data_IF_374286566931
#
_entry.id   IF_374286566931
#
_cell.length_a   1.000
_cell.length_b   1.000
_cell.length_c   1.000
_cell.angle_alpha   90.00
_cell.angle_beta   90.00
_cell.angle_gamma   90.00
#
_symmetry.space_group_name_H-M   'P 1'
#
loop_
_entity.id
_entity.type
_entity.pdbx_description
1 polymer ?
#
# COMPACT_ATOMS: atom_id res chain seq x y z
N UNK A 1 11.02 -15.98 -10.16
CA UNK A 1 11.63 -15.12 -9.76
C UNK A 1 12.90 -14.25 -10.26
N UNK A 2 12.92 -13.46 -10.10
CA UNK A 2 14.82 -13.04 -10.75
C UNK A 2 14.91 -12.22 -9.38
N UNK A 3 16.43 -12.28 -9.10
CA UNK A 3 17.27 -11.61 -8.55
C UNK A 3 18.07 -10.79 -9.52
N UNK A 4 18.40 -9.64 -9.78
CA UNK A 4 19.33 -8.74 -10.68
C UNK A 4 20.44 -8.36 -9.44
N UNK A 5 20.49 -9.26 -8.07
CA UNK A 5 21.39 -8.91 -7.47
C UNK A 5 22.87 -10.47 -7.68
N UNK A 6 22.33 -11.62 -8.12
CA UNK A 6 22.91 -12.28 -8.81
C UNK A 6 23.05 -12.69 -10.35
N UNK A 7 22.59 -12.03 -10.89
CA UNK A 7 22.00 -12.18 -12.50
C UNK A 7 22.47 -10.96 -13.03
N UNK A 8 23.20 -10.62 -13.88
CA UNK A 8 23.38 -9.47 -15.04
C UNK A 8 21.98 -9.64 -15.16
N UNK A 9 21.18 -8.14 -15.51
CA UNK A 9 20.17 -7.77 -16.50
C UNK A 9 20.24 -8.25 -17.96
N UNK A 10 20.98 -8.26 -18.61
CA UNK A 10 21.26 -8.78 -19.84
C UNK A 10 20.74 -10.36 -20.05
N UNK A 11 21.53 -10.70 -18.96
CA UNK A 11 21.15 -12.23 -19.38
C UNK A 11 19.68 -12.90 -18.84
N UNK A 12 19.05 -12.22 -17.82
CA UNK A 12 17.65 -12.08 -17.11
C UNK A 12 16.81 -11.72 -18.61
N UNK A 13 17.33 -10.59 -19.37
CA UNK A 13 16.74 -10.02 -20.75
C UNK A 13 16.71 -11.55 -21.63
N UNK A 14 17.88 -11.67 -22.06
CA UNK A 14 18.02 -13.27 -22.98
C UNK A 14 17.40 -14.38 -22.55
N UNK A 15 17.12 -14.41 -21.24
CA UNK A 15 16.27 -16.19 -21.16
C UNK A 15 14.68 -15.77 -20.97
N UNK A 16 14.61 -14.53 -20.71
CA UNK A 16 13.08 -14.31 -21.20
C UNK A 16 12.66 -14.39 -22.56
N UNK A 17 13.52 -13.39 -23.21
CA UNK A 17 12.95 -13.37 -24.95
C UNK A 17 12.60 -15.11 -25.20
N UNK A 18 13.20 -16.06 -25.06
CA UNK A 18 12.52 -17.51 -25.14
C UNK A 18 11.52 -18.04 -24.46
N UNK A 19 10.86 -17.83 -23.18
CA UNK A 19 10.01 -18.11 -22.19
C UNK A 19 8.41 -17.38 -22.72
N UNK A 20 7.84 -18.54 -22.26
CA UNK A 20 6.21 -18.07 -22.73
C UNK A 20 5.93 -17.89 -20.65
N UNK A 21 5.37 -16.84 -20.07
CA UNK A 21 5.30 -16.17 -18.69
C UNK A 21 3.88 -15.69 -19.09
N UNK A 22 2.88 -15.77 -18.09
CA UNK A 22 2.13 -14.74 -17.38
C UNK A 22 2.33 -14.08 -15.96
N UNK A 23 3.53 -14.44 -15.16
CA UNK A 23 3.56 -13.55 -14.03
C UNK A 23 5.44 -13.05 -13.68
N UNK A 24 5.72 -12.17 -13.94
CA UNK A 24 7.31 -11.56 -13.57
C UNK A 24 7.00 -11.28 -12.10
N UNK A 25 7.98 -11.79 -11.20
CA UNK A 25 8.31 -11.06 -9.63
C UNK A 25 9.85 -10.46 -9.71
N UNK A 26 9.45 -9.43 -9.71
CA UNK A 26 10.85 -8.96 -9.63
C UNK A 26 11.30 -8.07 -8.05
N UNK A 27 12.55 -8.30 -7.57
CA UNK A 27 13.03 -8.73 -5.84
C UNK A 27 14.26 -7.60 -6.51
N UNK A 28 14.01 -6.03 -5.87
CA UNK A 28 15.31 -5.18 -5.63
C UNK A 28 15.98 -5.20 -4.03
N UNK A 29 17.02 -5.58 -4.07
CA UNK A 29 17.83 -5.65 -2.84
C UNK A 29 19.21 -4.35 -3.33
N UNK A 30 19.33 -4.10 -2.23
CA UNK A 30 20.53 -2.95 -1.98
C UNK A 30 20.27 -1.62 -1.86
N UNK A 31 21.07 -1.01 -1.73
CA UNK A 31 20.76 0.90 -1.97
C UNK A 31 20.02 1.67 -3.27
N UNK A 32 20.02 1.09 -4.10
CA UNK A 32 19.89 1.36 -5.56
C UNK A 32 19.49 0.36 -6.16
N UNK A 33 18.34 1.01 -7.32
CA UNK A 33 17.55 0.44 -8.06
C UNK A 33 18.19 0.38 -9.26
N UNK A 34 18.56 -1.07 -10.27
CA UNK A 34 19.03 -0.44 -11.57
C UNK A 34 18.25 0.21 -12.49
N UNK A 35 18.99 1.35 -13.22
CA UNK A 35 17.99 2.31 -13.69
C UNK A 35 17.19 1.34 -14.99
N UNK A 36 17.85 0.33 -15.28
CA UNK A 36 17.37 -0.27 -16.59
C UNK A 36 15.54 -1.06 -16.12
N UNK A 37 15.52 -0.81 -14.84
CA UNK A 37 14.20 -1.71 -14.40
C UNK A 37 13.14 -1.01 -14.86
N UNK A 38 12.93 0.26 -14.98
CA UNK A 38 11.90 0.37 -15.58
C UNK A 38 11.35 0.42 -16.80
N UNK A 39 12.23 0.17 -17.51
CA UNK A 39 12.63 -0.10 -19.23
C UNK A 39 11.80 -1.74 -19.17
N UNK A 40 12.43 -2.55 -18.30
CA UNK A 40 12.10 -3.61 -18.52
C UNK A 40 10.74 -4.10 -17.74
N UNK A 41 9.92 -3.35 -16.81
CA UNK A 41 8.60 -3.62 -16.16
C UNK A 41 7.22 -2.92 -17.76
N UNK A 42 8.08 -1.91 -18.23
CA UNK A 42 7.42 -1.22 -19.80
C UNK A 42 7.35 -2.17 -20.85
N UNK A 43 8.45 -2.82 -21.16
CA UNK A 43 8.41 -3.86 -22.24
C UNK A 43 7.48 -5.12 -21.97
N UNK A 44 7.00 -5.58 -20.74
CA UNK A 44 6.19 -6.79 -20.24
C UNK A 44 5.04 -6.09 -19.41
N UNK A 45 4.32 -5.01 -19.47
CA UNK A 45 3.59 -4.44 -19.39
C UNK A 45 1.96 -4.95 -19.15
N UNK A 46 1.73 -6.19 -20.19
CA UNK A 46 0.83 -7.01 -20.79
C UNK A 46 1.14 -8.06 -19.74
N UNK A 47 1.79 -8.22 -18.84
CA UNK A 47 1.60 -9.33 -18.05
C UNK A 47 2.11 -9.08 -16.35
N UNK A 48 1.41 -10.20 -15.62
CA UNK A 48 1.01 -9.62 -14.27
C UNK A 48 2.48 -9.54 -13.56
N UNK A 49 2.98 -7.90 -13.25
CA UNK A 49 4.10 -7.78 -12.45
C UNK A 49 3.75 -7.64 -10.96
N UNK A 50 4.81 -8.39 -10.18
CA UNK A 50 5.03 -7.89 -8.71
C UNK A 50 6.58 -7.49 -8.80
N UNK A 51 6.45 -6.41 -7.70
CA UNK A 51 7.29 -5.53 -7.50
C UNK A 51 7.61 -5.12 -5.62
N UNK A 52 8.73 -6.35 -5.28
CA UNK A 52 9.07 -6.71 -4.19
C UNK A 52 10.41 -5.11 -3.69
N UNK A 53 10.32 -4.67 -3.17
CA UNK A 53 11.06 -3.94 -2.33
C UNK A 53 11.98 -3.89 -1.11
N UNK A 54 13.26 -4.78 -0.23
CA UNK A 54 13.71 -5.32 0.77
C UNK A 54 14.41 -4.28 1.58
N UNK A 55 15.44 -3.36 0.39
CA UNK A 55 16.25 -2.99 1.66
C UNK A 55 16.62 -1.33 1.09
N UNK A 56 15.97 -1.06 0.26
CA UNK A 56 15.86 0.44 -0.78
C UNK A 56 14.21 0.49 -1.20
N UNK A 57 13.40 1.95 -0.43
CA UNK A 57 12.67 2.47 -1.67
C UNK A 57 13.06 3.38 -2.95
N UNK A 58 12.46 2.52 -4.13
CA UNK A 58 12.71 3.73 -5.55
C UNK A 58 12.19 5.06 -5.25
N UNK A 59 12.83 5.65 -6.07
CA UNK A 59 13.09 7.25 -5.90
C UNK A 59 11.43 7.87 -5.92
N UNK A 60 11.13 8.83 -5.55
CA UNK A 60 9.79 9.15 -6.03
C UNK A 60 9.24 9.15 -7.53
N UNK A 61 10.51 9.70 -8.15
CA UNK A 61 10.31 9.50 -9.89
C UNK A 61 9.93 8.50 -10.59
N UNK A 62 10.79 7.05 -10.11
CA UNK A 62 10.83 5.84 -10.36
C UNK A 62 9.59 5.51 -10.48
N UNK A 63 9.22 5.45 -8.95
CA UNK A 63 7.93 5.25 -8.73
C UNK A 63 6.48 5.60 -9.31
N UNK A 64 6.42 6.76 -9.54
CA UNK A 64 5.35 7.71 -10.55
C UNK A 64 5.35 7.29 -11.74
N UNK A 65 6.36 6.89 -12.20
CA UNK A 65 6.84 6.55 -13.66
C UNK A 65 6.24 4.73 -14.28
N UNK A 66 6.21 4.09 -12.98
CA UNK A 66 5.49 2.32 -13.34
C UNK A 66 4.24 2.60 -13.67
N UNK A 67 4.56 1.73 -14.75
CA UNK A 67 2.96 1.74 -15.23
C UNK A 67 2.40 0.62 -13.70
N UNK A 68 0.77 0.44 -13.93
CA UNK A 68 0.15 -0.56 -13.14
C UNK A 68 0.76 -1.92 -13.34
N UNK A 69 0.44 -2.20 -11.87
CA UNK A 69 1.31 -3.15 -11.68
C UNK A 69 0.26 -4.46 -10.71
N UNK A 70 0.55 -5.54 -10.96
CA UNK A 70 -0.30 -6.36 -9.69
C UNK A 70 0.01 -6.42 -8.50
N UNK A 71 1.29 -6.08 -7.84
CA UNK A 71 2.13 -5.54 -6.68
C UNK A 71 3.15 -4.84 -6.57
N UNK A 72 2.93 -3.57 -5.88
CA UNK A 72 4.12 -3.11 -5.78
C UNK A 72 4.26 -3.48 -3.93
N UNK A 73 5.07 -3.31 -3.20
CA UNK A 73 5.56 -4.03 -1.85
C UNK A 73 6.87 -3.34 -1.29
N UNK A 74 6.77 -2.72 -0.29
CA UNK A 74 8.12 -2.66 0.37
C UNK A 74 8.02 -3.60 1.42
N UNK A 75 8.70 -5.07 1.66
CA UNK A 75 8.27 -6.19 2.36
C UNK A 75 9.16 -5.51 3.84
N UNK A 76 10.85 -5.41 3.71
CA UNK A 76 11.46 -5.19 4.91
C UNK A 76 11.03 -3.12 6.12
N UNK A 77 10.30 -3.02 4.88
CA UNK A 77 10.00 -1.68 5.53
C UNK A 77 8.78 -1.68 6.12
N UNK A 78 7.89 -2.93 5.54
CA UNK A 78 6.56 -3.48 6.40
C UNK A 78 7.21 -4.34 7.41
N UNK A 79 8.43 -5.08 7.71
CA UNK A 79 8.45 -6.04 8.87
C UNK A 79 8.84 -5.94 9.74
N UNK A 80 10.13 -5.72 9.99
CA UNK A 80 10.73 -5.31 11.29
C UNK A 80 12.03 -4.01 11.28
N UNK A 81 12.50 -3.23 12.83
CA UNK A 81 12.86 -2.28 13.10
C UNK A 81 12.11 -1.48 12.71
N UNK A 82 12.08 -0.06 13.71
CA UNK A 82 11.70 1.27 13.51
C UNK A 82 11.68 2.22 12.16
N UNK A 83 11.32 1.75 11.21
CA UNK A 83 12.35 2.19 10.07
C UNK A 83 10.70 2.83 9.20
N UNK A 84 9.91 2.59 10.02
CA UNK A 84 8.56 3.71 9.37
C UNK A 84 8.56 4.98 10.14
N UNK A 85 9.84 5.09 11.16
CA UNK A 85 10.16 6.17 11.59
C UNK A 85 10.53 7.52 10.25
N UNK A 86 9.35 7.87 10.32
CA UNK A 86 9.50 9.32 9.20
C UNK A 86 10.39 8.87 7.79
N UNK A 87 11.78 9.14 8.26
CA UNK A 87 12.60 10.28 6.84
C UNK A 87 12.35 9.44 5.55
N UNK A 88 12.38 7.97 5.10
CA UNK A 88 11.98 6.60 3.93
C UNK A 88 10.49 7.45 3.31
N UNK A 89 9.68 7.75 4.09
CA UNK A 89 8.10 7.72 3.76
C UNK A 89 7.78 8.39 2.56
N UNK A 90 6.82 7.88 1.31
CA UNK A 90 6.39 8.99 0.58
C UNK A 90 5.67 9.87 1.13
N UNK A 91 5.57 11.26 0.75
CA UNK A 91 4.74 11.97 0.69
C UNK A 91 3.14 11.87 0.07
N UNK A 92 2.11 12.19 0.94
CA UNK A 92 0.77 12.32 0.85
C UNK A 92 0.68 11.86 -0.88
N UNK A 93 0.53 13.34 -1.03
CA UNK A 93 0.38 13.38 -2.66
C UNK A 93 1.08 12.30 -3.74
N UNK A 94 2.34 12.16 -3.46
CA UNK A 94 2.56 10.96 -4.33
C UNK A 94 2.12 9.93 -3.82
N UNK A 95 1.96 9.58 -3.00
CA UNK A 95 1.20 8.51 -2.72
C UNK A 95 -0.23 7.79 -3.21
N UNK A 96 -1.26 9.27 -2.89
CA UNK A 96 -2.31 9.21 -3.84
C UNK A 96 -2.22 9.60 -5.10
N UNK A 97 -1.43 9.71 -6.08
CA UNK A 97 -0.91 9.51 -7.20
C UNK A 97 -0.61 8.07 -7.63
N UNK A 98 0.11 7.23 -6.40
CA UNK A 98 0.36 6.37 -7.31
C UNK A 98 -1.27 5.02 -6.53
N UNK A 99 -1.88 5.42 -5.84
CA UNK A 99 -3.14 5.18 -5.20
C UNK A 99 -4.41 4.91 -6.72
N UNK A 100 -3.74 6.40 -7.51
CA UNK A 100 -4.70 6.93 -8.69
C UNK A 100 -4.34 5.93 -10.24
N UNK A 101 -2.81 5.13 -10.14
CA UNK A 101 -2.51 4.10 -10.85
C UNK A 101 -3.19 3.37 -10.65
N UNK A 102 -4.13 2.23 -9.53
CA UNK A 102 -5.17 1.20 -9.64
C UNK A 102 -3.84 -0.02 -9.75
N UNK A 103 -2.72 -0.27 -9.01
CA UNK A 103 -2.26 -0.94 -8.88
C UNK A 103 -3.24 -2.16 -8.07
N UNK A 104 -2.88 -3.36 -8.21
CA UNK A 104 -3.88 -3.86 -7.71
C UNK A 104 -3.42 -4.15 -6.13
N UNK A 105 -2.61 -4.71 -5.31
CA UNK A 105 -2.00 -3.97 -4.46
C UNK A 105 -0.86 -3.03 -4.10
N UNK A 106 -1.21 -2.58 -3.32
CA UNK A 106 -0.01 -1.23 -2.61
C UNK A 106 0.28 -1.43 -1.60
N UNK A 107 1.30 -1.55 -0.99
CA UNK A 107 1.93 -1.74 0.32
C UNK A 107 3.71 -0.87 0.24
N UNK A 108 2.84 0.68 0.68
CA UNK A 108 4.87 1.18 0.42
C UNK A 108 4.52 2.20 1.54
N UNK A 109 5.25 2.61 2.43
CA UNK A 109 5.43 3.49 3.16
C UNK A 109 5.07 4.64 2.51
N UNK A 110 4.33 5.35 2.84
CA UNK A 110 3.39 6.57 3.32
C UNK A 110 3.39 7.79 4.78
N UNK A 111 3.80 9.27 4.11
CA UNK A 111 3.46 9.94 6.07
C UNK A 111 2.60 10.68 5.53
N UNK A 112 1.25 9.66 6.01
CA UNK A 112 0.18 10.32 6.10
C UNK A 112 -0.28 11.14 7.40
N UNK A 113 -0.56 12.00 6.92
CA UNK A 113 -0.72 13.83 8.41
C UNK A 113 -2.04 13.87 8.21
N UNK A 114 -2.40 14.60 6.70
CA UNK A 114 -4.21 14.48 7.12
C UNK A 114 -4.73 13.61 6.67
N UNK A 115 -5.90 13.55 7.34
CA UNK A 115 -7.57 12.84 7.64
C UNK A 115 -7.73 12.79 6.19
N UNK A 116 -7.52 13.73 5.27
CA UNK A 116 -8.10 13.70 3.86
C UNK A 116 -8.04 12.90 2.91
N UNK A 117 -6.62 12.90 2.72
CA UNK A 117 -6.01 11.87 1.95
C UNK A 117 -6.15 10.85 2.24
N UNK A 118 -6.48 10.22 3.57
CA UNK A 118 -7.08 9.13 3.53
C UNK A 118 -8.79 9.08 3.30
N UNK A 119 -9.03 10.09 3.25
CA UNK A 119 -10.62 9.80 2.58
C UNK A 119 -10.56 9.75 1.03
N UNK A 120 -9.40 10.79 0.41
CA UNK A 120 -8.89 10.46 -0.88
C UNK A 120 -9.02 9.18 -1.72
N UNK A 121 -7.92 8.60 -0.75
CA UNK A 121 -7.55 7.27 -1.12
C UNK A 121 -8.79 5.85 -1.14
N UNK A 122 -9.61 6.40 -0.12
CA UNK A 122 -10.91 5.42 0.35
C UNK A 122 -11.95 5.33 -1.41
N UNK A 123 -12.16 6.98 -1.40
CA UNK A 123 -13.00 7.40 -2.55
C UNK A 123 -12.13 6.68 -3.93
N UNK A 124 -10.96 7.09 -4.55
CA UNK A 124 -10.25 6.24 -5.36
C UNK A 124 -10.69 4.82 -5.33
N UNK A 125 -10.12 4.15 -4.37
CA UNK A 125 -10.19 2.73 -4.41
C UNK A 125 -11.76 2.43 -4.51
N UNK A 126 -12.62 2.83 -3.82
CA UNK A 126 -14.07 2.82 -3.83
C UNK A 126 -14.55 2.71 -5.42
N UNK A 127 -13.85 3.46 -6.45
CA UNK A 127 -14.19 4.34 -7.86
C UNK A 127 -13.54 3.24 -8.67
N UNK A 128 -12.97 2.35 -8.22
CA UNK A 128 -11.89 1.69 -9.16
C UNK A 128 -12.66 0.67 -10.16
N UNK A 129 -12.68 0.52 -11.15
CA UNK A 129 -13.50 -0.64 -11.73
C UNK A 129 -12.18 -2.43 -11.89
N UNK A 130 -11.29 -2.44 -11.02
CA UNK A 130 -10.14 -3.28 -10.81
C UNK A 130 -10.34 -3.55 -9.15
N UNK A 131 -10.10 -5.27 -8.74
CA UNK A 131 -9.54 -5.28 -7.61
C UNK A 131 -8.38 -4.54 -7.16
N UNK A 132 -8.42 -3.88 -6.18
CA UNK A 132 -7.47 -2.86 -5.29
C UNK A 132 -7.34 -3.40 -4.36
N UNK A 133 -6.42 -3.41 -3.54
CA UNK A 133 -5.97 -3.28 -2.20
C UNK A 133 -5.05 -2.02 -1.94
N UNK A 134 -5.19 -0.86 -1.27
CA UNK A 134 -4.34 -0.21 -0.57
C UNK A 134 -3.75 -0.66 1.36
N UNK A 135 -3.07 -1.08 1.55
CA UNK A 135 -2.33 -1.12 2.88
C UNK A 135 -1.66 -0.06 3.18
N UNK A 136 -1.80 0.83 4.61
CA UNK A 136 -0.93 2.05 4.68
C UNK A 136 -1.24 1.72 6.60
N UNK A 137 0.18 1.97 6.84
CA UNK A 137 0.14 2.44 7.98
C UNK A 137 -0.19 3.97 8.87
N UNK A 138 -0.81 4.41 9.74
CA UNK A 138 -1.46 5.46 10.33
C UNK A 138 -1.00 5.77 11.98
N UNK A 139 -0.86 6.72 12.48
CA UNK A 139 -0.16 7.24 13.73
C UNK A 139 -1.48 7.14 14.48
N UNK A 140 -1.73 6.67 15.74
CA UNK A 140 -3.03 6.43 16.53
C UNK A 140 -3.80 8.28 16.30
N UNK A 141 -3.33 9.32 16.54
CA UNK A 141 -4.06 10.51 16.48
C UNK A 141 -4.73 10.63 15.04
N UNK A 142 -3.81 10.40 13.61
CA UNK A 142 -4.62 9.85 12.54
C UNK A 142 -5.93 9.29 12.18
N UNK A 143 -5.78 8.35 13.13
CA UNK A 143 -7.18 7.39 13.27
C UNK A 143 -8.05 7.97 14.06
N UNK A 144 -7.82 9.26 14.92
CA UNK A 144 -8.61 9.60 16.14
C UNK A 144 -9.37 10.44 14.90
N UNK A 145 -8.70 11.60 14.74
CA UNK A 145 -9.10 12.52 13.49
C UNK A 145 -9.98 11.75 12.21
N UNK A 146 -9.94 10.85 11.88
CA UNK A 146 -10.27 10.57 10.85
C UNK A 146 -11.47 9.28 11.25
N UNK A 147 -11.90 8.90 12.19
CA UNK A 147 -12.96 8.61 12.65
C UNK A 147 -13.97 9.58 13.34
N UNK A 148 -13.28 10.58 13.61
CA UNK A 148 -14.09 11.93 13.83
C UNK A 148 -14.56 12.64 12.44
N UNK A 149 -13.73 12.47 11.15
CA UNK A 149 -14.30 12.97 10.04
C UNK A 149 -15.67 11.74 9.39
N UNK A 150 -15.43 10.78 9.45
CA UNK A 150 -16.35 10.04 8.89
C UNK A 150 -17.77 9.51 9.71
N UNK A 151 -17.43 10.28 11.31
CA UNK A 151 -18.59 10.17 12.27
C UNK A 151 -18.27 9.18 12.53
N UNK A 152 -17.44 7.92 12.52
CA UNK A 152 -17.48 6.51 12.92
C UNK A 152 -17.22 6.79 14.63
N UNK A 153 -18.26 5.98 15.21
CA UNK A 153 -18.73 6.11 16.82
C UNK A 153 -18.76 4.71 17.11
N UNK A 154 -17.81 4.48 18.59
CA UNK A 154 -17.94 3.15 19.24
C UNK A 154 -19.30 2.96 19.52
N UNK A 155 -19.89 1.64 19.46
CA UNK A 155 -21.24 1.51 20.39
C UNK A 155 -20.95 0.54 21.65
N UNK A 156 -21.91 1.17 22.46
CA UNK A 156 -21.57 0.11 23.85
C UNK A 156 -22.58 -1.38 23.88
N UNK A 157 -21.41 -1.93 23.70
CA UNK A 157 -21.45 -3.58 23.73
C UNK A 157 -20.62 -4.54 23.08
N UNK A 158 -19.90 -3.23 21.82
CA UNK A 158 -18.91 -3.59 21.25
C UNK A 158 -19.55 -3.39 19.67
N UNK A 159 -18.59 -2.29 18.70
CA UNK A 159 -19.03 -2.18 17.79
C UNK A 159 -18.97 -0.71 16.62
N UNK A 160 -19.66 -0.61 15.91
CA UNK A 160 -19.48 0.67 15.52
C UNK A 160 -20.59 1.33 14.61
N UNK A 161 -20.39 2.59 14.99
CA UNK A 161 -22.04 3.24 14.28
C UNK A 161 -21.06 4.29 13.05
N UNK A 162 -21.65 4.89 12.48
CA UNK A 162 -21.45 5.81 11.00
C UNK A 162 -22.48 7.03 11.10
N UNK A 163 -22.00 8.71 11.35
CA UNK A 163 -22.99 9.68 11.36
C UNK A 163 -23.62 9.71 9.56
N UNK A 164 -24.59 10.44 9.69
CA UNK A 164 -25.57 10.01 8.84
C UNK A 164 -25.02 10.49 7.26
N UNK A 165 -24.21 11.34 7.41
CA UNK A 165 -23.88 12.19 6.54
C UNK A 165 -22.32 12.26 5.59
N UNK A 166 -21.80 11.27 6.22
CA UNK A 166 -20.21 11.12 6.11
C UNK A 166 -20.12 10.10 4.27
N UNK A 167 -21.23 9.08 4.02
CA UNK A 167 -21.49 8.45 3.17
C UNK A 167 -20.54 6.91 3.25
N UNK A 168 -20.09 6.81 4.43
CA UNK A 168 -19.63 5.82 4.93
C UNK A 168 -21.47 4.30 5.74
N UNK A 169 -21.19 3.28 5.87
CA UNK A 169 -21.97 2.42 5.78
C UNK A 169 -21.81 1.41 6.61
N UNK A 170 -22.12 0.85 8.01
CA UNK A 170 -21.49 -0.20 8.44
C UNK A 170 -22.70 -1.23 8.43
N UNK A 171 -22.35 -2.48 8.21
CA UNK A 171 -23.23 -3.86 7.84
C UNK A 171 -23.12 -4.75 9.17
N UNK A 172 -24.23 -5.30 8.80
CA UNK A 172 -24.72 -6.45 10.13
C UNK A 172 -23.78 -7.09 10.50
N UNK A 173 -22.07 -7.20 9.31
CA UNK A 173 -21.28 -7.96 10.35
C UNK A 173 -20.16 -6.47 11.15
N UNK A 174 -20.76 -5.52 10.99
CA UNK A 174 -19.49 -4.70 11.92
C UNK A 174 -18.53 -4.32 11.12
N UNK A 175 -18.83 -4.34 9.12
CA UNK A 175 -17.64 -3.61 8.77
C UNK A 175 -17.93 -2.67 7.71
N UNK A 176 -17.09 -1.69 8.13
CA UNK A 176 -17.32 -0.11 7.42
C UNK A 176 -17.25 -0.51 6.26
N UNK A 177 -17.46 0.24 5.54
CA UNK A 177 -17.72 0.55 3.60
C UNK A 177 -18.16 1.59 3.65
N UNK A 178 -17.46 2.26 2.18
CA UNK A 178 -17.76 3.52 1.19
C UNK A 178 -18.09 3.07 0.26
N UNK A 179 -19.09 3.08 -0.75
CA UNK A 179 -19.40 2.56 -1.77
C UNK A 179 -19.07 1.18 -2.07
N UNK A 180 -17.69 0.76 -2.92
CA UNK A 180 -17.77 -0.68 -2.93
C UNK A 180 -16.93 -0.93 -2.52
N UNK A 181 -15.79 0.06 -1.66
CA UNK A 181 -14.55 -0.54 -0.74
C UNK A 181 -15.14 -0.94 0.15
N UNK A 182 -14.50 -1.76 1.39
CA UNK A 182 -14.57 -2.66 2.52
C UNK A 182 -13.23 -1.57 2.80
N UNK A 183 -13.60 -1.07 4.25
CA UNK A 183 -12.30 -0.34 4.99
C UNK A 183 -12.45 -1.73 6.56
N UNK A 184 -10.79 -1.72 7.08
CA UNK A 184 -11.03 -2.50 8.15
C UNK A 184 -9.35 -1.44 8.51
N UNK A 185 -9.36 -1.67 10.52
CA UNK A 185 -8.07 -1.21 10.64
C UNK A 185 -7.65 -1.88 11.74
N UNK A 186 -6.30 -2.75 11.81
CA UNK A 186 -5.12 -3.93 12.58
C UNK A 186 -4.59 -2.35 13.32
N UNK A 187 -4.38 -3.55 14.29
CA UNK A 187 -3.40 -2.46 15.29
C UNK A 187 -2.33 -3.24 15.56
N UNK A 188 -1.01 -2.88 16.03
CA UNK A 188 -0.17 -3.62 16.09
C UNK A 188 0.64 -2.88 17.68
N UNK A 189 1.31 -3.73 18.61
CA UNK A 189 2.22 -3.07 19.25
C UNK A 189 3.84 -3.05 19.08
N UNK A 190 4.71 -2.33 18.59
CA UNK A 190 6.13 -2.35 18.85
C UNK A 190 6.51 -2.55 20.63
N UNK A 191 7.77 -3.61 20.22
CA UNK A 191 8.21 -3.66 21.53
C UNK A 191 9.58 -2.45 21.76
N UNK A 192 9.85 -1.37 22.44
CA UNK A 192 10.30 -0.79 22.43
C UNK A 192 12.03 -1.33 22.92
N UNK A 193 12.93 -1.23 22.19
CA UNK A 193 14.15 -1.76 22.65
C UNK A 193 14.93 -0.62 23.69
N UNK A 194 14.67 0.42 23.44
CA UNK A 194 15.20 1.63 24.23
C UNK A 194 13.77 2.73 24.79
N UNK A 195 13.02 2.22 25.14
CA UNK A 195 12.72 3.61 26.41
C UNK A 195 11.08 3.42 26.74
N UNK A 196 10.56 4.00 27.57
CA UNK A 196 8.81 3.65 28.38
C UNK A 196 8.09 3.52 27.44
N UNK A 197 7.00 2.42 27.43
CA UNK A 197 6.05 1.74 26.90
C UNK A 197 6.12 1.46 25.35
N UNK A 198 4.86 0.73 24.99
CA UNK A 198 4.71 0.14 23.81
C UNK A 198 4.12 1.20 22.66
N UNK A 199 5.28 1.78 21.56
CA UNK A 199 4.10 2.20 20.88
C UNK A 199 3.00 1.71 20.25
N UNK A 200 2.13 2.24 20.15
CA UNK A 200 0.35 1.55 18.88
C UNK A 200 0.49 2.21 17.83
N UNK A 201 0.77 1.45 16.45
CA UNK A 201 0.43 1.81 15.17
C UNK A 201 -0.74 1.19 15.04
N UNK A 202 -1.39 1.99 13.73
CA UNK A 202 -2.55 1.36 13.14
C UNK A 202 -2.64 1.59 11.89
N UNK A 203 -2.81 0.05 11.25
CA UNK A 203 -2.68 -0.12 9.61
C UNK A 203 -4.42 -0.17 9.08
N UNK A 204 -4.31 0.85 8.15
CA UNK A 204 -5.81 0.96 7.43
C UNK A 204 -5.42 0.31 6.09
N UNK A 205 -6.72 -0.97 6.28
CA UNK A 205 -6.98 -1.63 4.94
C UNK A 205 -7.91 -0.83 3.80
N UNK A 206 -7.85 -0.79 2.63
CA UNK A 206 -8.95 0.02 1.99
C UNK A 206 -8.82 -0.94 0.76
N UNK A 207 -10.08 -1.71 0.58
CA UNK A 207 -10.13 -3.24 -0.07
C UNK A 207 -11.33 -2.85 -1.07
N UNK A 208 -11.56 -2.62 -2.67
CA UNK A 208 -12.27 -3.28 -3.50
C UNK A 208 -11.61 -4.17 -4.04
N UNK A 209 -13.09 -5.35 -3.74
CA UNK A 209 -12.86 -6.51 -4.52
C UNK A 209 -13.84 -6.53 -4.93
N UNK A 210 -14.72 -7.12 -6.36
CA UNK A 210 -15.39 -7.97 -6.52
C UNK A 210 -15.91 -9.58 -5.92
N UNK A 211 -16.77 -9.12 -5.31
CA UNK A 211 -17.31 -9.93 -4.22
C UNK A 211 -18.40 -10.93 -5.50
N UNK A 212 -17.67 -12.10 -6.40
CA UNK A 212 -18.51 -12.57 -7.35
C UNK A 212 -18.84 -13.39 -6.35
#
# INVERSE_FOLDING_TARGET
QINCGLFPFEKIEEILVDCDFDEICATIRGSEADPRLLNFVRRYESKAITLHMEDSLLSTSTLRALPRLSSIEAIWLSGFRGIWESENGLPEQDFLELVRKRHEQLLIPAKIEDERILLEDVKIVSQSDTNQMVIMRILPTLRERFNALIGLKEVEGGGWKVGKSSGFTVNEKGALRYGNARLSMSYALTRRFYGPGPTRYYFVHIINFDIV
#
